data_IF_299476368612
#
_entry.id   IF_299476368612
#
_cell.length_a   1.000
_cell.length_b   1.000
_cell.length_c   1.000
_cell.angle_alpha   90.00
_cell.angle_beta   90.00
_cell.angle_gamma   90.00
#
_symmetry.space_group_name_H-M   'P 1'
#
loop_
_entity.id
_entity.type
_entity.pdbx_description
1 polymer ?
#
# COMPACT_ATOMS: atom_id res chain seq x y z
N UNK A 1 15.61 -10.76 4.28
CA UNK A 1 16.66 -10.48 3.51
C UNK A 1 17.76 -10.93 3.49
N UNK A 2 17.90 -11.27 4.63
CA UNK A 2 19.51 -11.57 5.14
C UNK A 2 19.61 -13.62 5.08
N UNK A 3 18.71 -13.93 4.57
CA UNK A 3 18.91 -15.32 5.06
C UNK A 3 19.16 -15.71 3.92
N UNK A 4 19.64 -17.31 3.58
CA UNK A 4 20.02 -18.07 2.37
C UNK A 4 18.94 -17.67 1.29
N UNK A 5 17.59 -17.72 1.30
CA UNK A 5 16.58 -17.45 0.80
C UNK A 5 16.59 -16.46 0.35
N UNK A 6 16.42 -15.65 0.82
CA UNK A 6 16.56 -13.78 0.44
C UNK A 6 17.72 -13.43 -0.86
N UNK A 7 18.75 -14.46 -0.62
CA UNK A 7 20.33 -14.04 -1.43
C UNK A 7 20.21 -13.97 -2.93
N UNK A 8 18.98 -15.20 -3.36
CA UNK A 8 17.99 -14.53 -4.86
C UNK A 8 17.44 -13.62 -5.31
N UNK A 9 17.01 -13.11 -3.76
CA UNK A 9 16.28 -11.56 -4.41
C UNK A 9 17.31 -10.43 -3.62
N UNK A 10 18.60 -10.47 -3.33
CA UNK A 10 19.29 -9.52 -2.75
C UNK A 10 19.69 -8.93 -4.16
N UNK A 11 19.86 -9.55 -5.16
CA UNK A 11 20.55 -8.68 -6.68
C UNK A 11 19.30 -8.34 -7.26
N UNK A 12 17.80 -7.70 -6.54
CA UNK A 12 16.57 -7.24 -6.95
C UNK A 12 16.84 -5.67 -6.18
N UNK A 13 17.64 -5.61 -5.39
CA UNK A 13 18.22 -4.73 -4.21
C UNK A 13 19.38 -3.85 -4.10
N UNK A 14 19.19 -2.34 -4.46
CA UNK A 14 20.47 -1.58 -4.42
C UNK A 14 21.31 -2.00 -3.55
N UNK A 15 22.74 -1.76 -3.72
CA UNK A 15 23.26 -2.05 -2.06
C UNK A 15 23.50 -0.98 -1.57
N UNK A 16 23.36 0.02 -1.53
CA UNK A 16 22.95 1.08 -0.78
C UNK A 16 21.91 1.54 -0.21
N UNK A 17 20.38 0.86 -0.53
CA UNK A 17 19.39 0.79 0.44
C UNK A 17 19.80 -0.73 1.14
N UNK A 18 20.48 -1.72 0.94
CA UNK A 18 20.96 -2.83 2.40
C UNK A 18 21.86 -1.90 2.93
N UNK A 19 22.51 -0.92 2.85
CA UNK A 19 23.25 -0.08 3.58
C UNK A 19 22.51 0.62 4.70
N UNK A 20 21.27 1.47 4.30
CA UNK A 20 20.63 2.25 4.82
C UNK A 20 19.84 1.52 5.73
N UNK A 21 19.16 0.47 5.33
CA UNK A 21 18.13 -0.66 6.23
C UNK A 21 19.18 -0.48 7.24
N UNK A 22 20.46 -1.13 7.54
CA UNK A 22 22.14 -1.56 7.93
C UNK A 22 22.15 -0.67 8.89
N UNK A 23 22.47 0.54 9.00
CA UNK A 23 21.57 1.73 9.68
C UNK A 23 20.49 1.96 10.25
N UNK A 24 19.73 1.90 9.48
CA UNK A 24 18.51 2.19 10.64
C UNK A 24 18.20 0.64 11.77
N UNK A 25 18.56 0.00 11.15
CA UNK A 25 18.90 -1.13 12.15
C UNK A 25 19.26 -1.27 13.24
N UNK A 26 20.68 -0.56 13.04
CA UNK A 26 21.84 -0.32 13.93
C UNK A 26 21.50 0.62 14.82
N UNK A 27 20.49 1.66 14.66
CA UNK A 27 19.98 2.73 15.11
C UNK A 27 18.67 2.22 16.19
N UNK A 28 18.04 0.87 16.36
CA UNK A 28 17.28 0.78 16.66
C UNK A 28 16.15 0.94 16.56
N UNK A 29 16.06 1.81 15.03
CA UNK A 29 14.58 2.00 14.44
C UNK A 29 14.04 0.92 13.61
N UNK A 30 14.40 0.01 13.00
CA UNK A 30 13.82 -0.90 12.34
C UNK A 30 13.07 -1.62 13.40
N UNK A 31 12.03 -2.13 12.86
CA UNK A 31 11.03 -3.06 13.33
C UNK A 31 10.64 -3.91 12.50
N UNK A 32 10.52 -5.24 12.48
CA UNK A 32 9.79 -5.84 11.71
C UNK A 32 8.90 -7.01 12.41
N UNK A 33 8.32 -6.83 11.21
CA UNK A 33 6.77 -7.03 10.60
C UNK A 33 6.28 -8.58 10.45
N UNK A 34 5.52 -9.67 11.40
CA UNK A 34 4.93 -10.08 10.96
C UNK A 34 3.42 -10.32 11.71
N UNK A 35 3.06 -11.07 10.16
CA UNK A 35 1.17 -10.75 10.33
C UNK A 35 1.32 -9.49 10.55
N UNK A 36 -0.43 -9.57 10.97
CA UNK A 36 -1.04 -8.21 10.72
C UNK A 36 -0.78 -7.20 11.83
N UNK A 37 -0.72 -6.55 12.11
CA UNK A 37 -0.24 -5.02 12.67
C UNK A 37 -1.21 -3.66 12.67
N UNK A 38 -1.89 -3.00 13.66
CA UNK A 38 -1.79 -2.24 13.79
C UNK A 38 -1.32 -0.91 14.31
N UNK A 39 -0.07 0.03 13.45
CA UNK A 39 0.61 0.60 13.61
C UNK A 39 0.40 2.37 13.75
N UNK A 40 -1.51 2.26 14.26
CA UNK A 40 -1.43 3.77 14.41
C UNK A 40 -3.00 3.37 14.69
N UNK A 41 -3.75 4.58 15.04
CA UNK A 41 -5.45 4.28 15.21
C UNK A 41 -5.87 3.89 14.29
N UNK A 42 -6.58 3.22 13.55
CA UNK A 42 -6.91 2.92 12.15
C UNK A 42 -6.30 2.85 11.13
N UNK A 43 -4.58 2.62 11.35
CA UNK A 43 -3.95 2.24 10.59
C UNK A 43 -3.38 0.75 10.43
N UNK A 44 -3.35 0.18 9.79
CA UNK A 44 -3.00 -1.76 9.89
C UNK A 44 -1.68 -1.91 8.60
N UNK A 45 -0.79 -2.28 8.95
CA UNK A 45 -0.17 -3.49 8.07
C UNK A 45 -0.59 -4.92 7.81
N UNK A 46 -0.73 -5.69 6.63
CA UNK A 46 -0.81 -6.55 6.03
C UNK A 46 -0.04 -7.36 5.21
N UNK A 47 0.65 -8.39 5.63
CA UNK A 47 1.67 -8.90 4.90
C UNK A 47 1.18 -9.58 3.56
N UNK A 48 1.87 -8.66 2.41
CA UNK A 48 1.15 -9.90 0.97
C UNK A 48 2.16 -9.67 0.31
N UNK A 49 3.07 -10.74 0.50
CA UNK A 49 4.06 -11.53 -0.19
C UNK A 49 3.73 -12.20 -1.53
N UNK A 50 4.54 -11.82 -2.51
CA UNK A 50 4.10 -12.34 -3.97
C UNK A 50 4.94 -11.65 -5.07
N UNK A 51 5.17 -10.37 -4.95
CA UNK A 51 5.96 -9.26 -5.67
C UNK A 51 7.43 -9.43 -5.12
N UNK A 52 7.40 -9.40 -3.50
CA UNK A 52 8.42 -9.74 -3.08
C UNK A 52 8.47 -10.53 -1.45
N UNK A 53 9.16 -11.10 -1.48
CA UNK A 53 9.03 -11.64 0.08
C UNK A 53 8.06 -11.02 1.69
N UNK A 54 8.94 -10.18 1.37
CA UNK A 54 8.49 -8.29 2.56
C UNK A 54 7.77 -7.66 2.24
N UNK A 55 6.66 -7.67 1.15
CA UNK A 55 5.60 -6.79 0.84
C UNK A 55 4.81 -6.61 1.66
N UNK A 56 4.18 -5.60 1.73
CA UNK A 56 3.36 -4.99 2.65
C UNK A 56 2.12 -4.08 1.99
N UNK A 57 0.84 -4.02 2.38
CA UNK A 57 -0.16 -3.43 1.93
C UNK A 57 -0.21 -2.34 3.39
N UNK A 58 -1.13 -1.27 3.07
CA UNK A 58 -1.91 -0.59 4.37
C UNK A 58 -3.33 -0.44 3.84
N UNK A 59 -3.86 -0.76 5.10
CA UNK A 59 -5.41 -0.49 5.48
C UNK A 59 -5.43 0.22 6.56
N UNK A 60 -6.04 1.78 5.67
CA UNK A 60 -6.23 3.52 6.74
C UNK A 60 -8.07 3.31 6.66
N UNK A 61 -8.47 3.40 7.38
CA UNK A 61 -9.63 4.03 8.50
C UNK A 61 -9.65 5.73 7.68
N UNK A 62 -10.63 6.45 7.16
CA UNK A 62 -10.84 7.48 6.27
C UNK A 62 -12.12 7.83 6.74
N UNK A 63 -12.11 9.42 6.75
CA UNK A 63 -13.31 9.76 6.79
C UNK A 63 -14.60 9.83 5.66
N UNK A 64 -13.67 9.15 4.37
CA UNK A 64 -14.20 8.77 3.14
C UNK A 64 -14.27 7.00 3.31
N UNK A 65 -14.26 6.20 4.28
CA UNK A 65 -14.14 4.82 4.22
C UNK A 65 -12.55 4.51 4.46
N UNK A 66 -12.64 3.33 4.33
CA UNK A 66 -11.49 2.21 4.42
C UNK A 66 -10.61 2.31 3.01
N UNK A 67 -9.79 2.40 3.41
CA UNK A 67 -8.57 2.59 2.30
C UNK A 67 -7.84 1.84 1.88
N UNK A 68 -7.69 0.69 1.32
CA UNK A 68 -6.41 -0.05 0.66
C UNK A 68 -5.42 0.14 0.10
N UNK A 69 -4.10 0.48 0.49
CA UNK A 69 -2.88 1.12 -0.27
C UNK A 69 -1.92 -0.52 -0.74
N UNK A 70 -1.94 -0.66 -1.87
CA UNK A 70 -1.38 -2.31 -1.71
C UNK A 70 -0.30 -2.05 -2.68
N UNK A 71 0.38 -0.77 -2.77
CA UNK A 71 2.12 -1.05 -3.24
C UNK A 71 1.67 -1.63 -4.32
N UNK A 72 3.69 -2.71 -4.81
CA UNK A 72 3.89 -3.24 -5.34
C UNK A 72 2.87 -4.82 -5.58
N UNK A 73 2.31 -5.05 -4.62
CA UNK A 73 1.08 -6.40 -4.26
C UNK A 73 0.36 -6.34 -5.50
N UNK A 74 0.13 -5.52 -5.95
CA UNK A 74 -1.22 -4.96 -6.83
C UNK A 74 -0.76 -3.48 -8.10
N UNK A 75 -0.08 -3.76 -8.70
CA UNK A 75 0.43 -2.96 -9.82
C UNK A 75 -0.51 -2.02 -10.45
N UNK A 76 -1.90 -2.69 -11.22
CA UNK A 76 -2.72 -2.09 -11.55
C UNK A 76 -3.95 -3.15 -11.46
N UNK A 77 -4.86 -2.26 -11.39
CA UNK A 77 -6.52 -2.91 -10.91
C UNK A 77 -7.19 -3.85 -11.80
N UNK A 78 -6.34 -4.06 -13.70
CA UNK A 78 -6.50 -5.47 -14.33
C UNK A 78 -6.15 -6.44 -13.81
N UNK A 79 -5.38 -6.81 -12.77
CA UNK A 79 -4.37 -7.54 -11.78
C UNK A 79 -5.43 -8.20 -11.03
N UNK A 80 -6.57 -7.24 -10.40
CA UNK A 80 -7.38 -8.16 -9.63
C UNK A 80 -8.61 -8.61 -10.47
N UNK A 81 -9.08 -8.02 -11.66
CA UNK A 81 -9.91 -7.69 -12.26
C UNK A 81 -10.07 -9.16 -12.73
N UNK A 82 -9.09 -9.45 -13.29
CA UNK A 82 -8.45 -10.94 -14.67
C UNK A 82 -7.52 -11.84 -13.63
N UNK A 83 -7.36 -11.86 -12.56
CA UNK A 83 -6.27 -12.96 -11.88
C UNK A 83 -5.01 -12.83 -12.67
N UNK A 84 -4.70 -11.53 -13.26
CA UNK A 84 -3.03 -11.42 -13.75
C UNK A 84 -2.23 -10.71 -13.35
N UNK A 85 -1.45 -11.86 -12.72
CA UNK A 85 -0.08 -11.18 -11.74
C UNK A 85 0.35 -10.47 -12.60
N UNK A 86 1.35 -9.25 -12.66
CA UNK A 86 2.32 -8.72 -12.93
C UNK A 86 3.71 -9.88 -13.42
N UNK A 87 3.90 -9.54 -14.68
CA UNK A 87 5.19 -10.34 -15.05
C UNK A 87 6.39 -10.30 -13.87
N UNK A 88 6.62 -9.26 -13.13
CA UNK A 88 7.88 -9.74 -11.72
C UNK A 88 7.01 -9.75 -10.26
N UNK A 89 6.90 -11.31 -10.37
CA UNK A 89 6.56 -11.67 -9.18
C UNK A 89 7.21 -12.85 -8.46
N UNK A 90 8.07 -12.70 -7.53
CA UNK A 90 8.81 -13.77 -6.98
C UNK A 90 8.16 -14.97 -6.33
N UNK A 91 6.82 -14.59 -6.23
CA UNK A 91 6.10 -16.03 -5.53
C UNK A 91 4.95 -15.64 -6.53
N UNK A 92 4.04 -16.40 -7.17
CA UNK A 92 3.22 -16.24 -8.57
C UNK A 92 1.87 -16.68 -7.77
N UNK A 93 1.87 -17.75 -6.73
CA UNK A 93 0.96 -17.97 -6.12
C UNK A 93 0.58 -17.10 -4.33
N UNK A 94 1.58 -17.00 -4.51
CA UNK A 94 1.56 -16.21 -3.02
C UNK A 94 0.65 -15.12 -3.47
N UNK A 95 1.06 -14.49 -4.34
CA UNK A 95 0.77 -13.12 -5.58
C UNK A 95 -1.12 -13.25 -5.54
N UNK A 96 -1.08 -14.76 -6.02
CA UNK A 96 -2.58 -15.03 -6.32
C UNK A 96 -3.64 -15.07 -4.55
N UNK A 97 -2.98 -15.61 -3.72
CA UNK A 97 -3.53 -15.75 -2.34
C UNK A 97 -3.92 -14.37 -2.19
N UNK A 98 -2.96 -12.96 -1.97
CA UNK A 98 -3.24 -11.62 -1.94
C UNK A 98 -4.69 -11.38 -2.55
N UNK A 99 -4.37 -12.02 -3.71
CA UNK A 99 -5.41 -10.72 -4.85
C UNK A 99 -7.21 -11.73 -4.33
N UNK A 100 -6.95 -12.73 -3.89
CA UNK A 100 -8.00 -13.69 -3.31
C UNK A 100 -8.72 -13.06 -2.23
N UNK A 101 -7.70 -12.44 -1.07
CA UNK A 101 -7.39 -11.59 0.06
C UNK A 101 -8.30 -10.23 -0.46
N UNK A 102 -8.08 -9.66 -1.01
CA UNK A 102 -7.90 -8.25 -1.58
C UNK A 102 -9.64 -7.99 -1.92
N UNK A 103 -10.11 -8.80 -2.83
CA UNK A 103 -11.32 -9.36 -3.30
C UNK A 103 -12.65 -9.38 -2.48
N UNK A 104 -11.93 -10.35 -1.31
CA UNK A 104 -12.62 -10.96 -0.14
C UNK A 104 -13.06 -9.65 0.58
N UNK A 105 -11.94 -8.99 0.64
CA UNK A 105 -12.16 -7.84 2.23
C UNK A 105 -12.92 -6.55 1.07
N UNK A 106 -12.69 -6.51 0.07
CA UNK A 106 -13.66 -5.41 -0.42
C UNK A 106 -15.45 -5.93 -0.67
N UNK A 107 -15.20 -7.62 -1.23
CA UNK A 107 -17.19 -8.03 -1.19
C UNK A 107 -17.24 -8.33 0.11
N UNK A 108 -16.50 -8.10 1.35
CA UNK A 108 -17.52 -8.20 2.59
C UNK A 108 -17.18 -7.05 2.66
N UNK A 109 -17.26 -5.65 2.27
CA UNK A 109 -17.03 -4.26 2.96
C UNK A 109 -16.18 -3.85 4.17
N UNK A 110 -15.11 -4.77 4.15
CA UNK A 110 -13.89 -4.52 5.07
C UNK A 110 -13.03 -3.31 4.09
N UNK A 111 -13.19 -2.93 3.15
CA UNK A 111 -12.01 -2.38 2.06
C UNK A 111 -13.25 -1.53 1.06
N UNK A 112 -13.05 -0.28 1.67
CA UNK A 112 -14.10 0.38 0.37
C UNK A 112 -13.47 0.66 -0.72
N UNK A 113 -11.94 1.14 -0.79
CA UNK A 113 -11.45 1.51 -1.85
C UNK A 113 -9.62 1.10 -1.87
N UNK A 114 -9.42 0.09 -2.99
CA UNK A 114 -8.47 -0.52 -3.52
C UNK A 114 -7.74 0.51 -4.18
N UNK A 115 -6.62 0.79 -3.80
CA UNK A 115 -5.33 1.66 -4.56
C UNK A 115 -4.02 0.73 -4.53
N UNK A 116 -4.16 0.70 -6.41
CA UNK A 116 -3.05 -0.12 -6.58
C UNK A 116 -2.19 0.58 -6.85
N UNK A 117 -0.81 0.00 -6.67
CA UNK A 117 0.79 0.77 -6.93
C UNK A 117 1.31 2.06 -7.98
N UNK A 118 0.66 1.61 -9.22
CA UNK A 118 1.05 2.08 -10.64
C UNK A 118 -0.25 2.62 -11.12
N UNK A 119 -1.01 2.92 -10.87
CA UNK A 119 -2.67 2.91 -11.42
C UNK A 119 -2.53 4.52 -11.58
N UNK A 120 -2.66 4.45 -12.36
CA UNK A 120 -2.74 5.99 -13.13
C UNK A 120 -3.97 6.77 -12.75
N UNK A 121 -5.34 5.45 -13.03
CA UNK A 121 -6.40 6.34 -13.14
C UNK A 121 -7.18 6.47 -11.33
N UNK A 122 -6.61 6.65 -11.11
CA UNK A 122 -6.61 7.05 -9.33
C UNK A 122 -6.69 8.36 -8.95
N UNK A 123 -5.62 8.94 -10.06
CA UNK A 123 -6.00 10.71 -10.45
C UNK A 123 -7.13 11.07 -11.15
N UNK A 124 -8.32 10.68 -11.93
CA UNK A 124 -9.83 10.45 -12.56
C UNK A 124 -10.58 9.92 -11.57
N UNK A 125 -10.23 9.16 -10.77
CA UNK A 125 -11.42 8.66 -9.71
C UNK A 125 -11.63 9.22 -9.07
N UNK A 126 -10.69 9.66 -8.59
CA UNK A 126 -11.00 10.52 -6.89
C UNK A 126 -10.78 12.13 -7.33
N UNK A 127 -11.77 12.95 -6.29
CA UNK A 127 -11.48 14.30 -6.26
C UNK A 127 -10.12 14.86 -5.82
N UNK A 128 -9.79 16.07 -6.52
CA UNK A 128 -8.36 16.80 -6.67
C UNK A 128 -8.64 17.40 -5.14
N UNK A 129 -7.15 17.68 -4.80
CA UNK A 129 -6.98 17.86 -3.40
C UNK A 129 -6.51 19.56 -3.82
N UNK A 130 -7.43 21.04 -3.97
CA UNK A 130 -6.58 21.89 -4.67
C UNK A 130 -6.18 22.90 -4.21
N UNK A 131 -5.78 23.16 -2.79
CA UNK A 131 -5.11 23.84 -1.84
C UNK A 131 -3.96 23.98 -2.13
N UNK A 132 -2.80 22.60 -1.85
CA UNK A 132 -1.66 22.50 -1.88
C UNK A 132 -0.92 22.28 -2.54
N UNK A 133 -1.66 21.20 -3.44
CA UNK A 133 -1.22 19.84 -4.57
C UNK A 133 -2.45 20.13 -5.93
N UNK A 134 -2.22 21.34 -6.18
CA UNK A 134 -3.47 21.42 -7.64
C UNK A 134 -3.34 20.60 -8.44
N UNK A 135 -3.84 19.87 -9.08
CA UNK A 135 -3.36 18.79 -9.38
C UNK A 135 -2.54 17.73 -9.66
N UNK A 136 -1.65 17.62 -8.63
CA UNK A 136 -1.04 16.53 -8.32
C UNK A 136 -1.39 14.97 -6.95
N UNK A 137 -2.24 15.78 -6.13
CA UNK A 137 -2.72 14.76 -5.18
C UNK A 137 -4.28 15.05 -5.48
N UNK A 138 -5.04 13.79 -4.98
CA UNK A 138 -6.68 13.29 -5.14
C UNK A 138 -6.78 12.76 -3.61
N UNK A 139 -8.32 12.91 -3.10
CA UNK A 139 -8.47 12.74 -1.93
C UNK A 139 -9.18 11.48 -2.41
N UNK A 140 -8.98 10.22 -1.48
CA UNK A 140 -9.56 8.70 -2.46
C UNK A 140 -10.75 9.06 -1.54
N UNK A 141 -12.36 8.42 -2.21
CA UNK A 141 -13.13 7.93 -1.62
C UNK A 141 -14.18 9.33 -2.11
N UNK A 142 -13.14 10.53 -2.08
CA UNK A 142 -14.51 11.36 -3.19
C UNK A 142 -14.68 11.16 -4.33
N UNK A 143 -15.64 11.90 -4.77
CA UNK A 143 -16.54 11.51 -6.05
C UNK A 143 -15.32 12.94 -7.21
N UNK A 144 -15.11 12.62 -8.13
CA UNK A 144 -14.02 13.17 -9.10
C UNK A 144 -14.38 14.85 -9.27
N UNK A 145 -15.37 15.36 -9.31
CA UNK A 145 -15.53 16.25 -9.21
C UNK A 145 -15.45 17.22 -7.59
N UNK A 146 -15.80 16.32 -6.79
CA UNK A 146 -15.21 17.16 -5.31
C UNK A 146 -13.81 18.13 -5.64
N UNK A 147 -14.10 19.22 -4.98
CA UNK A 147 -13.14 19.65 -4.70
C UNK A 147 -12.43 20.05 -3.41
N UNK A 148 -11.52 19.02 -3.11
CA UNK A 148 -11.21 18.80 -1.89
C UNK A 148 -10.09 19.86 -1.23
N UNK A 149 -10.29 20.24 0.35
CA UNK A 149 -9.05 21.03 0.18
C UNK A 149 -8.34 20.97 1.66
N UNK A 150 -7.01 20.71 2.35
CA UNK A 150 -7.21 20.80 3.86
C UNK A 150 -7.71 21.75 4.36
N UNK A 151 -8.34 21.10 5.39
CA UNK A 151 -8.76 21.32 6.74
C UNK A 151 -7.81 21.71 7.12
N UNK A 152 -6.98 22.73 8.15
CA UNK A 152 -6.09 22.82 9.14
C UNK A 152 -6.98 21.83 10.77
N UNK A 153 -6.37 20.95 10.95
CA UNK A 153 -6.84 20.08 12.20
C UNK A 153 -7.12 21.11 13.58
N UNK A 154 -8.23 21.45 14.09
CA UNK A 154 -7.96 22.20 14.91
C UNK A 154 -7.24 21.53 16.13
N UNK A 155 -6.09 22.36 17.00
CA UNK A 155 -5.37 21.96 17.62
C UNK A 155 -5.86 21.56 18.44
N UNK A 156 -6.21 20.59 19.22
CA UNK A 156 -6.44 19.86 20.23
C UNK A 156 -6.07 20.36 21.44
N UNK A 157 -6.70 21.33 22.24
CA UNK A 157 -6.08 21.67 23.24
C UNK A 157 -5.13 20.95 24.19
N UNK A 158 -4.36 20.69 24.45
CA UNK A 158 -3.78 20.23 25.81
C UNK A 158 -3.84 20.70 27.15
#
# INVERSE_FOLDING_TARGET
WRSSAAAEFAALVEPAELDALDRIDADGRLVPVTGRVEIAPGIELLPASGHTPGQLMVRAGTDHGTVLLTSDAVHFDEELAHDRPFRHMCDLAGARDVYREIRAMAAGGDVDHVVAGHEDEVSRRYGPLVDVLDGLAVVVGTPPEARNRIHPREEAAL
#
